data_IF_823847717729
#
_entry.id   IF_823847717729
#
_cell.length_a   1.000
_cell.length_b   1.000
_cell.length_c   1.000
_cell.angle_alpha   90.00
_cell.angle_beta   90.00
_cell.angle_gamma   90.00
#
_symmetry.space_group_name_H-M   'P 1'
#
loop_
_entity.id
_entity.type
_entity.pdbx_description
1 polymer ?
#
# COMPACT_ATOMS: atom_id res chain seq x y z
N UNK A 1 36.16 0.05 8.48
CA UNK A 1 35.51 -0.86 7.76
C UNK A 1 34.73 -1.92 8.19
N UNK A 2 33.35 -1.88 8.41
CA UNK A 2 32.28 -3.43 8.72
C UNK A 2 30.86 -2.80 8.00
N UNK A 3 30.64 -3.51 7.33
CA UNK A 3 29.76 -3.42 5.87
C UNK A 3 27.92 -3.02 7.39
N UNK A 4 27.67 -1.91 6.12
CA UNK A 4 25.86 -1.87 6.56
C UNK A 4 25.36 -3.48 5.85
N UNK A 5 24.41 -4.08 6.72
CA UNK A 5 24.02 -5.32 6.19
C UNK A 5 22.38 -5.03 6.12
N UNK A 6 22.38 -4.98 4.80
CA UNK A 6 21.22 -5.00 3.85
C UNK A 6 19.85 -5.79 4.50
N UNK A 7 18.77 -5.04 4.61
CA UNK A 7 17.77 -5.94 5.87
C UNK A 7 17.12 -7.06 4.43
N UNK A 8 17.26 -8.02 5.52
CA UNK A 8 16.96 -9.29 4.60
C UNK A 8 15.44 -9.33 4.24
N UNK A 9 15.03 -8.84 3.47
CA UNK A 9 13.15 -8.95 3.42
C UNK A 9 12.90 -10.70 3.40
N UNK A 10 11.99 -10.75 4.44
CA UNK A 10 11.61 -12.20 4.42
C UNK A 10 10.24 -11.71 4.48
N UNK A 11 9.70 -11.64 2.71
CA UNK A 11 8.38 -11.51 2.01
C UNK A 11 7.75 -13.54 2.73
N UNK A 12 7.06 -13.42 3.31
CA UNK A 12 6.25 -14.75 3.03
C UNK A 12 5.12 -14.03 2.14
N UNK A 13 4.72 -14.88 1.15
CA UNK A 13 3.63 -15.00 0.08
C UNK A 13 2.55 -15.12 0.40
N UNK A 14 1.63 -14.97 1.17
CA UNK A 14 0.36 -15.04 0.91
C UNK A 14 -0.24 -15.56 -0.64
N UNK A 15 -0.39 -16.67 -1.02
CA UNK A 15 -0.38 -16.82 -1.65
C UNK A 15 -1.73 -16.08 -3.04
N UNK A 16 -0.72 -16.17 -4.02
CA UNK A 16 -1.41 -15.35 -5.07
C UNK A 16 -0.46 -15.50 -6.77
N UNK A 17 -1.19 -15.94 -7.74
CA UNK A 17 -0.79 -16.77 -9.00
C UNK A 17 -0.22 -15.55 -9.43
N UNK A 18 0.86 -15.66 -9.86
CA UNK A 18 1.76 -15.38 -10.87
C UNK A 18 1.79 -13.65 -11.40
N UNK A 19 1.19 -12.93 -11.28
CA UNK A 19 0.63 -12.26 -11.91
C UNK A 19 0.69 -10.52 -11.27
N UNK A 20 0.86 -10.79 -10.03
CA UNK A 20 0.50 -9.15 -9.18
C UNK A 20 1.53 -9.08 -8.78
N UNK A 21 2.36 -10.07 -8.11
CA UNK A 21 3.53 -9.82 -7.29
C UNK A 21 4.20 -8.50 -7.63
N UNK A 22 4.68 -8.23 -8.81
CA UNK A 22 5.03 -6.84 -9.61
C UNK A 22 4.65 -5.46 -9.37
N UNK A 23 2.88 -5.54 -9.20
CA UNK A 23 2.53 -4.25 -8.52
C UNK A 23 1.69 -4.06 -6.64
N UNK A 24 3.07 -5.53 -6.63
CA UNK A 24 2.64 -5.31 -4.83
C UNK A 24 3.46 -5.02 -4.01
N UNK A 25 3.62 -3.35 -3.25
CA UNK A 25 4.51 -2.89 -2.52
C UNK A 25 4.43 -2.81 -1.31
N UNK A 26 5.40 -2.73 -0.06
CA UNK A 26 4.92 -2.59 1.27
C UNK A 26 5.87 -1.43 1.84
N UNK A 27 5.22 -1.06 2.56
CA UNK A 27 6.31 0.49 3.31
C UNK A 27 7.09 -0.38 4.38
N UNK A 28 7.97 0.17 5.28
CA UNK A 28 8.48 -0.13 6.21
C UNK A 28 7.49 -0.01 7.08
N UNK A 29 7.63 -1.16 8.46
CA UNK A 29 6.85 -1.43 9.47
C UNK A 29 6.65 -0.11 10.30
N UNK A 30 5.91 0.73 10.91
CA UNK A 30 6.24 1.45 12.28
C UNK A 30 5.10 1.43 13.57
N UNK A 31 5.45 1.44 14.50
CA UNK A 31 4.55 1.52 15.82
C UNK A 31 4.64 2.91 16.22
N UNK A 32 3.24 3.34 16.32
CA UNK A 32 2.40 4.33 16.57
C UNK A 32 0.85 4.62 16.45
N UNK A 33 0.71 5.50 17.64
CA UNK A 33 -0.82 5.98 17.12
C UNK A 33 -1.06 6.61 15.76
N UNK A 34 -0.11 7.55 15.87
CA UNK A 34 0.11 8.36 14.31
C UNK A 34 1.19 8.21 13.47
N UNK A 35 1.36 6.86 13.04
CA UNK A 35 2.41 6.24 12.13
C UNK A 35 2.99 7.41 10.99
N UNK A 36 4.22 7.78 11.35
CA UNK A 36 4.97 8.47 10.30
C UNK A 36 5.47 7.43 9.59
N UNK A 37 5.65 7.39 8.09
CA UNK A 37 6.18 6.51 7.19
C UNK A 37 7.47 7.18 6.40
N UNK A 38 7.77 8.81 6.72
CA UNK A 38 8.42 9.55 6.41
C UNK A 38 8.66 9.93 5.04
N UNK A 39 7.68 10.27 4.33
CA UNK A 39 7.34 10.25 2.93
C UNK A 39 7.77 9.19 2.07
N UNK A 40 7.96 7.30 2.44
CA UNK A 40 8.01 6.78 2.12
C UNK A 40 7.51 6.64 0.62
N UNK A 41 7.73 6.81 -0.47
CA UNK A 41 7.54 6.37 -1.44
C UNK A 41 7.13 4.96 -2.37
N UNK A 42 6.57 4.85 -2.72
CA UNK A 42 5.74 3.37 -3.39
C UNK A 42 5.54 3.51 -4.76
N UNK A 43 6.50 3.54 -5.88
CA UNK A 43 6.18 3.42 -6.89
C UNK A 43 6.08 2.19 -7.75
N UNK A 44 4.98 1.83 -8.69
CA UNK A 44 4.76 1.11 -9.73
C UNK A 44 5.10 1.25 -11.05
N UNK A 45 5.68 0.13 -11.58
CA UNK A 45 6.24 0.03 -13.12
C UNK A 45 5.00 0.07 -13.77
N UNK A 46 5.40 0.32 -15.00
CA UNK A 46 4.60 0.82 -16.24
C UNK A 46 3.94 -0.49 -16.41
N UNK A 47 2.53 -0.36 -16.92
CA UNK A 47 1.63 -1.68 -16.60
C UNK A 47 0.84 -0.83 -18.39
N UNK A 48 1.08 -1.64 -18.94
CA UNK A 48 0.26 -1.73 -20.62
C UNK A 48 -1.20 -1.91 -20.43
N UNK A 49 -1.86 -1.33 -21.26
CA UNK A 49 -3.21 -1.47 -21.30
C UNK A 49 -3.99 -1.04 -19.90
N UNK A 50 -3.41 -0.11 -19.04
CA UNK A 50 -4.07 0.25 -17.75
C UNK A 50 -5.37 0.89 -18.69
N UNK A 51 -6.37 0.95 -18.15
CA UNK A 51 -7.93 1.52 -18.34
C UNK A 51 -7.81 1.48 -17.33
N UNK A 52 -8.15 3.09 -16.34
CA UNK A 52 -8.24 3.82 -15.38
C UNK A 52 -9.31 3.35 -14.65
N UNK A 53 -10.75 3.39 -15.41
CA UNK A 53 -12.28 3.16 -14.96
C UNK A 53 -12.18 1.18 -14.67
N UNK A 54 -11.05 0.37 -14.77
CA UNK A 54 -11.18 -0.79 -14.61
C UNK A 54 -9.93 -1.25 -13.79
N UNK A 55 -9.30 -0.21 -13.11
CA UNK A 55 -8.00 -0.34 -12.56
C UNK A 55 -8.03 0.19 -11.10
N UNK A 56 -7.48 -0.16 -10.08
CA UNK A 56 -7.97 -0.09 -8.20
C UNK A 56 -6.36 0.03 -8.02
N UNK A 57 -6.65 0.88 -6.99
CA UNK A 57 -5.14 1.10 -5.78
C UNK A 57 -5.85 0.17 -4.52
N UNK A 58 -5.35 -1.05 -4.67
CA UNK A 58 -5.59 -0.75 -2.94
C UNK A 58 -4.67 -0.97 -1.61
N UNK A 59 -4.97 0.09 -0.84
CA UNK A 59 -4.34 0.28 0.05
C UNK A 59 -4.90 -1.00 1.68
N UNK A 60 -3.67 -1.66 1.79
CA UNK A 60 -3.73 -2.35 3.00
C UNK A 60 -2.99 -1.64 4.41
N UNK A 61 -3.62 -1.53 5.24
CA UNK A 61 -2.88 -1.69 6.56
C UNK A 61 -2.71 -2.75 7.12
N UNK A 62 -1.66 -3.18 7.84
CA UNK A 62 -1.59 -4.53 8.49
C UNK A 62 -0.60 -4.51 9.58
N UNK A 63 -0.79 -5.08 10.73
CA UNK A 63 -0.01 -5.03 12.01
C UNK A 63 0.84 -6.57 11.87
N UNK A 64 2.11 -6.02 12.00
CA UNK A 64 3.41 -6.86 11.81
C UNK A 64 3.43 -7.94 12.78
N UNK A 65 2.48 -8.34 13.09
CA UNK A 65 2.82 -9.60 14.51
C UNK A 65 4.02 -10.91 13.81
N UNK A 66 4.44 -11.45 14.96
CA UNK A 66 5.04 -12.87 14.67
C UNK A 66 4.30 -13.83 14.43
N UNK A 67 3.54 -14.23 13.05
CA UNK A 67 2.56 -15.23 12.93
C UNK A 67 1.72 -14.85 11.84
N UNK A 68 0.55 -13.91 12.47
CA UNK A 68 -0.63 -13.92 11.62
C UNK A 68 0.00 -12.06 11.32
N UNK A 69 -0.42 -11.52 9.79
CA UNK A 69 -0.10 -10.43 9.44
C UNK A 69 -1.77 -10.25 9.08
N UNK A 70 -1.97 -9.89 10.18
CA UNK A 70 -3.77 -9.35 10.66
C UNK A 70 -3.83 -7.97 9.65
N UNK A 71 -4.96 -7.94 8.94
CA UNK A 71 -5.77 -6.84 8.34
C UNK A 71 -5.95 -6.03 9.03
N UNK A 72 -5.80 -5.12 9.58
CA UNK A 72 -5.87 -3.98 10.46
C UNK A 72 -7.21 -3.06 9.68
N UNK A 73 -6.62 -2.49 8.33
CA UNK A 73 -7.99 -1.57 7.53
C UNK A 73 -7.95 -1.72 6.50
N UNK A 74 -8.55 -1.46 5.07
CA UNK A 74 -7.84 -1.03 4.18
C UNK A 74 -8.70 -0.05 3.33
N UNK A 75 -8.13 0.08 1.53
CA UNK A 75 -9.39 1.05 1.06
C UNK A 75 -9.18 0.56 -0.50
N UNK A 76 -10.10 0.60 -1.07
CA UNK A 76 -9.68 0.34 -2.27
C UNK A 76 -10.30 1.56 -3.34
N UNK A 77 -9.67 2.00 -4.15
CA UNK A 77 -9.91 3.53 -4.92
C UNK A 77 -10.03 2.90 -6.44
N UNK A 78 -10.60 3.35 -7.44
CA UNK A 78 -10.50 3.33 -8.68
C UNK A 78 -9.51 4.40 -9.09
N UNK A 79 -8.58 4.09 -10.45
CA UNK A 79 -7.80 5.05 -10.64
C UNK A 79 -8.12 6.27 -11.27
N UNK A 80 -9.12 6.31 -11.69
CA UNK A 80 -9.84 7.50 -12.42
C UNK A 80 -10.24 8.39 -10.97
N UNK A 81 -10.65 8.14 -10.28
CA UNK A 81 -11.23 9.05 -8.56
C UNK A 81 -10.11 9.07 -7.85
N UNK A 82 -8.58 8.65 -8.35
CA UNK A 82 -7.60 8.91 -8.04
C UNK A 82 -6.95 10.80 -8.55
N UNK A 83 -7.13 11.42 -7.42
CA UNK A 83 -7.05 13.17 -8.25
C UNK A 83 -5.23 12.97 -7.53
N UNK A 84 -4.67 13.52 -8.06
CA UNK A 84 -3.31 14.01 -7.68
C UNK A 84 -2.75 15.26 -6.69
N UNK A 85 -2.05 15.02 -6.27
CA UNK A 85 -1.48 15.77 -5.25
C UNK A 85 -1.16 15.21 -3.66
N UNK A 86 -1.45 16.23 -2.75
CA UNK A 86 -2.21 15.94 -1.07
C UNK A 86 -3.12 15.20 -1.01
N UNK A 87 -3.73 14.12 -0.29
CA UNK A 87 -5.11 13.60 -0.24
C UNK A 87 -5.21 12.39 1.08
N UNK A 88 -6.10 12.67 1.80
CA UNK A 88 -6.78 11.76 2.60
C UNK A 88 -7.84 10.39 1.48
N UNK A 89 -7.22 9.57 2.05
CA UNK A 89 -7.58 8.13 1.74
C UNK A 89 -8.18 7.86 3.43
N UNK A 90 -9.40 7.64 3.43
CA UNK A 90 -10.30 6.66 3.99
C UNK A 90 -10.33 5.21 4.33
N UNK A 91 -10.31 5.04 5.68
CA UNK A 91 -10.04 3.48 5.64
C UNK A 91 -11.26 2.77 5.96
N UNK A 92 -11.50 1.55 5.54
CA UNK A 92 -12.69 0.39 6.59
C UNK A 92 -11.93 -0.72 7.12
N UNK A 93 -12.30 -0.91 7.96
CA UNK A 93 -12.25 -1.87 8.86
C UNK A 93 -12.52 -3.01 7.78
N UNK A 94 -12.53 -4.58 8.40
CA UNK A 94 -12.09 -6.01 8.07
C UNK A 94 -13.81 -6.48 7.20
N UNK A 95 -14.74 -5.87 8.05
CA UNK A 95 -15.86 -6.01 7.73
C UNK A 95 -16.68 -4.86 6.52
N UNK A 96 -15.57 -3.67 6.06
CA UNK A 96 -15.76 -3.15 5.00
C UNK A 96 -16.66 -1.58 5.63
N UNK A 97 -17.31 -1.59 6.87
CA UNK A 97 -17.51 -0.65 8.00
C UNK A 97 -16.43 0.63 7.86
N UNK A 98 -16.67 2.33 7.28
CA UNK A 98 -16.01 2.99 7.90
C UNK A 98 -15.41 3.06 9.33
N UNK A 99 -14.18 3.81 9.30
CA UNK A 99 -13.26 4.15 10.35
C UNK A 99 -12.94 4.90 10.47
N UNK A 100 -12.90 5.88 12.11
CA UNK A 100 -11.78 6.71 11.82
C UNK A 100 -10.39 6.98 11.35
N UNK A 101 -9.86 5.42 10.60
CA UNK A 101 -8.74 5.43 10.05
C UNK A 101 -8.37 6.27 9.05
N UNK A 102 -7.07 7.64 8.55
CA UNK A 102 -7.19 8.02 7.47
C UNK A 102 -5.48 8.08 7.13
N UNK A 103 -5.42 7.91 5.61
CA UNK A 103 -3.88 8.13 5.35
C UNK A 103 -3.98 8.99 4.94
N UNK A 104 -2.97 10.34 5.22
CA UNK A 104 -2.16 11.00 4.21
C UNK A 104 -0.96 10.46 3.19
N UNK A 105 -1.88 10.68 1.80
CA UNK A 105 -0.33 10.45 0.22
C UNK A 105 -0.50 11.27 0.07
N UNK A 106 0.67 11.67 -1.12
CA UNK A 106 1.09 12.34 -1.88
C UNK A 106 0.66 11.13 -2.85
N UNK A 107 -0.69 11.78 -4.07
CA UNK A 107 -0.25 10.99 -5.44
C UNK A 107 0.37 11.41 -6.49
N UNK A 108 0.75 10.61 -7.42
CA UNK A 108 1.55 11.08 -8.73
C UNK A 108 1.07 10.29 -9.46
N UNK A 109 0.92 10.75 -10.62
CA UNK A 109 0.25 9.84 -11.30
C UNK A 109 0.47 10.29 -12.92
N UNK A 110 1.29 9.77 -13.73
CA UNK A 110 1.59 9.73 -15.14
C UNK A 110 0.53 8.79 -15.75
N UNK A 111 -0.20 8.75 -17.05
CA UNK A 111 -0.98 7.82 -17.85
C UNK A 111 -0.31 8.26 -19.40
N UNK A 112 -0.09 7.29 -19.80
CA UNK A 112 0.41 7.59 -21.44
C UNK A 112 -0.23 6.61 -22.50
#
# INVERSE_FOLDING_TARGET
>A
MTEASAPIIHSKSDGDESGSAKYKRRTTTCSSADPDFGGQTLQFPSAPGVIEQLTFLRVKVKDDEFGRDDLAAWACLRLDDLRQGFRFIRLFDTNGSPTSGVLLVKISKQIT
#
